data_IF_962767850114
#
_entry.id   IF_962767850114
#
_cell.length_a   1.000
_cell.length_b   1.000
_cell.length_c   1.000
_cell.angle_alpha   90.00
_cell.angle_beta   90.00
_cell.angle_gamma   90.00
#
_symmetry.space_group_name_H-M   'P 1'
#
loop_
_entity.id
_entity.type
_entity.pdbx_description
1 polymer ?
#
# COMPACT_ATOMS: atom_id res chain seq x y z
N UNK A 1 7.90 -0.78 22.53
CA UNK A 1 6.99 0.99 22.32
C UNK A 1 6.71 1.31 21.05
N UNK A 2 5.21 1.96 21.35
CA UNK A 2 4.33 2.30 20.70
C UNK A 2 4.84 3.81 20.52
N UNK A 3 3.82 4.44 19.11
CA UNK A 3 4.46 5.94 19.20
C UNK A 3 2.72 6.57 20.26
N UNK A 4 2.80 7.24 20.59
CA UNK A 4 1.57 8.40 20.88
C UNK A 4 1.65 9.90 20.34
N UNK A 5 2.30 9.98 20.12
CA UNK A 5 2.04 11.51 19.13
C UNK A 5 0.53 11.20 18.15
N UNK A 6 -0.19 12.00 18.38
CA UNK A 6 -1.74 11.92 17.15
C UNK A 6 -0.97 12.13 15.74
N UNK A 7 -0.35 12.51 15.55
CA UNK A 7 0.26 13.33 14.14
C UNK A 7 1.02 12.03 12.76
N UNK A 8 2.08 11.36 14.48
CA UNK A 8 2.42 10.11 13.50
C UNK A 8 1.43 8.68 13.68
N UNK A 9 0.66 8.79 14.60
CA UNK A 9 -0.11 7.93 14.49
C UNK A 9 -1.18 8.03 13.46
N UNK A 10 -1.30 9.07 12.74
CA UNK A 10 -2.44 9.53 11.91
C UNK A 10 -1.46 8.84 10.91
N UNK A 11 -0.03 9.03 10.67
CA UNK A 11 0.37 9.17 9.09
C UNK A 11 0.10 7.20 9.23
N UNK A 12 0.37 6.05 10.49
CA UNK A 12 0.52 5.12 10.57
C UNK A 12 -0.79 4.63 9.71
N UNK A 13 -1.87 5.14 10.80
CA UNK A 13 -2.88 4.51 10.17
C UNK A 13 -3.44 4.79 8.59
N UNK A 14 -2.88 5.93 8.51
CA UNK A 14 -3.50 6.20 6.86
C UNK A 14 -2.44 5.17 5.86
N UNK A 15 -1.48 4.35 6.28
CA UNK A 15 -0.50 3.72 5.72
C UNK A 15 -1.38 2.04 5.79
N UNK A 16 -1.94 1.96 6.88
CA UNK A 16 -2.49 0.32 7.38
C UNK A 16 -3.80 0.60 6.30
N UNK A 17 -4.41 1.98 6.76
CA UNK A 17 -5.99 1.47 5.49
C UNK A 17 -5.21 1.50 4.21
N UNK A 18 -4.38 2.07 3.71
CA UNK A 18 -3.98 1.96 2.32
C UNK A 18 -3.46 0.48 1.95
N UNK A 19 -2.93 -0.03 2.52
CA UNK A 19 -2.30 -1.17 2.36
C UNK A 19 -3.42 -2.66 2.38
N UNK A 20 -4.66 -1.96 3.46
CA UNK A 20 -6.10 -3.16 3.53
C UNK A 20 -6.43 -2.50 2.06
N UNK A 21 -6.80 -1.44 1.59
CA UNK A 21 -7.44 -1.10 0.46
C UNK A 21 -6.82 -1.80 -1.20
N UNK A 22 -5.37 -2.26 -0.54
CA UNK A 22 -4.43 -2.72 -1.84
C UNK A 22 -4.65 -3.67 -1.68
N UNK A 23 -4.65 -4.22 -1.00
CA UNK A 23 -4.73 -6.19 -0.29
C UNK A 23 -6.62 -6.35 -0.86
N UNK A 24 -7.29 -5.88 -0.39
CA UNK A 24 -8.54 -5.93 -0.92
C UNK A 24 -8.54 -6.42 -2.79
N UNK A 25 -8.04 -5.12 -3.07
CA UNK A 25 -7.59 -4.50 -4.51
C UNK A 25 -7.02 -6.07 -5.53
N UNK A 26 -5.62 -6.29 -4.98
CA UNK A 26 -5.27 -7.37 -5.20
C UNK A 26 -6.01 -8.63 -5.70
N UNK A 27 -7.05 -8.89 -4.53
CA UNK A 27 -7.79 -9.89 -4.25
C UNK A 27 -9.01 -9.74 -5.96
N UNK A 28 -9.39 -9.23 -5.61
CA UNK A 28 -10.49 -8.75 -7.14
C UNK A 28 -9.20 -8.98 -8.62
N UNK A 29 -8.39 -8.08 -8.73
CA UNK A 29 -7.49 -8.23 -9.90
C UNK A 29 -6.67 -9.70 -9.97
N UNK A 30 -6.66 -10.47 -9.14
CA UNK A 30 -5.96 -11.79 -9.32
C UNK A 30 -7.41 -12.43 -10.05
N UNK A 31 -8.82 -12.19 -9.47
CA UNK A 31 -9.99 -13.05 -10.98
C UNK A 31 -9.99 -12.70 -12.00
N UNK A 32 -9.40 -11.24 -12.27
CA UNK A 32 -9.18 -10.78 -13.49
C UNK A 32 -8.02 -11.32 -14.46
N UNK A 33 -7.21 -11.16 -13.92
CA UNK A 33 -5.25 -11.49 -14.07
C UNK A 33 -4.89 -12.58 -14.85
N UNK A 34 -4.17 -12.98 -15.71
CA UNK A 34 -3.74 -14.83 -15.51
C UNK A 34 -2.12 -15.02 -15.56
N UNK A 35 -2.00 -15.88 -15.57
CA UNK A 35 -0.59 -16.27 -15.98
C UNK A 35 0.45 -15.43 -15.01
N UNK A 36 1.63 -14.87 -15.21
CA UNK A 36 2.66 -14.02 -14.45
C UNK A 36 1.51 -12.56 -13.35
N UNK A 37 0.70 -12.31 -14.60
CA UNK A 37 0.19 -11.32 -13.46
C UNK A 37 -0.91 -11.98 -12.68
N UNK A 38 -1.36 -12.26 -12.35
CA UNK A 38 -2.40 -13.18 -11.09
C UNK A 38 -1.28 -13.76 -10.21
N UNK A 39 -0.26 -14.65 -10.34
CA UNK A 39 0.71 -14.94 -9.55
C UNK A 39 1.45 -13.68 -8.84
N UNK A 40 1.32 -12.81 -9.51
CA UNK A 40 2.13 -11.54 -9.07
C UNK A 40 1.12 -10.78 -7.76
N UNK A 41 -0.11 -10.63 -8.52
CA UNK A 41 -0.92 -10.29 -7.24
C UNK A 41 -1.32 -10.86 -6.10
N UNK A 42 -1.15 -12.60 -6.44
CA UNK A 42 -1.58 -13.51 -5.53
C UNK A 42 -0.10 -13.09 -4.20
N UNK A 43 1.19 -12.96 -4.88
CA UNK A 43 2.07 -13.08 -3.81
C UNK A 43 1.96 -11.56 -3.30
N UNK A 44 1.40 -10.59 -3.74
CA UNK A 44 1.29 -8.88 -3.12
C UNK A 44 0.63 -8.87 -2.04
N UNK A 45 -0.64 -9.96 -2.50
CA UNK A 45 -0.80 -10.58 -0.72
C UNK A 45 -0.69 -9.86 0.42
N UNK A 46 0.01 -11.57 0.49
CA UNK A 46 0.60 -12.05 1.23
C UNK A 46 1.99 -10.26 2.07
N UNK A 47 2.39 -9.91 0.93
CA UNK A 47 3.29 -8.81 1.15
C UNK A 47 3.09 -8.12 1.96
N UNK A 48 2.01 -7.71 1.16
CA UNK A 48 1.40 -6.20 2.05
C UNK A 48 0.63 -6.85 3.26
N UNK A 49 0.49 -8.17 3.44
CA UNK A 49 -0.70 -7.83 4.54
C UNK A 49 0.88 -8.37 5.88
N UNK A 50 2.13 -8.62 5.35
CA UNK A 50 3.31 -8.61 6.32
C UNK A 50 3.35 -6.80 6.74
N UNK A 51 3.34 -6.51 5.70
CA UNK A 51 3.37 -4.51 6.24
C UNK A 51 2.25 -4.27 7.21
N UNK A 52 1.11 -4.65 7.37
CA UNK A 52 -0.17 -4.12 8.06
C UNK A 52 0.49 -4.92 9.18
N UNK A 53 1.33 -5.86 9.54
CA UNK A 53 1.61 -6.42 10.79
C UNK A 53 2.64 -5.22 11.14
N UNK A 54 3.79 -5.03 10.17
CA UNK A 54 4.97 -4.49 10.96
C UNK A 54 3.95 -2.88 11.30
N UNK A 55 3.11 -2.43 10.68
CA UNK A 55 3.22 -1.12 10.67
C UNK A 55 1.99 -1.26 12.37
N UNK A 56 1.27 -2.33 12.30
CA UNK A 56 0.32 -2.29 13.55
C UNK A 56 0.80 -2.18 14.66
N UNK A 57 2.13 -2.87 14.49
CA UNK A 57 3.19 -3.17 15.64
C UNK A 57 3.76 -1.98 16.30
N UNK A 58 3.36 -1.05 15.63
CA UNK A 58 3.62 0.77 15.59
C UNK A 58 3.14 1.63 16.82
N UNK A 59 1.82 1.73 16.77
CA UNK A 59 0.74 1.95 17.63
C UNK A 59 0.11 0.85 18.20
N UNK A 60 -0.98 1.44 19.37
CA UNK A 60 -2.01 0.82 20.20
C UNK A 60 -3.17 -0.21 19.70
N UNK A 61 -3.16 -1.13 20.35
CA UNK A 61 -4.05 -1.87 19.74
C UNK A 61 -5.48 -1.14 19.07
N UNK A 62 -5.69 -0.04 20.05
CA UNK A 62 -7.48 0.21 19.91
C UNK A 62 -6.83 1.55 18.69
N UNK A 63 -5.62 2.14 18.21
CA UNK A 63 -5.56 2.66 17.59
C UNK A 63 -5.50 1.97 16.05
N UNK A 64 -5.30 0.71 16.18
CA UNK A 64 -4.81 0.04 14.86
C UNK A 64 -6.80 0.23 13.95
N UNK A 65 -6.80 0.45 12.49
CA UNK A 65 -7.64 0.83 11.79
C UNK A 65 -8.40 -0.91 11.46
N UNK A 66 -9.75 -1.30 11.82
CA UNK A 66 -10.62 -2.39 11.41
C UNK A 66 -10.40 -2.63 9.96
N UNK A 67 -10.15 -3.57 9.49
CA UNK A 67 -10.27 -4.13 7.70
C UNK A 67 -11.93 -3.40 7.72
N UNK A 68 -11.69 -2.86 6.44
CA UNK A 68 -13.54 -2.15 6.12
C UNK A 68 -14.02 -3.86 4.84
N UNK A 69 -15.13 -3.79 5.24
CA UNK A 69 -15.76 -4.68 4.76
C UNK A 69 -15.72 -4.76 3.26
N UNK A 70 -15.96 -3.40 2.67
CA UNK A 70 -15.33 -3.22 0.63
C UNK A 70 -14.78 -2.08 0.63
N UNK A 71 -14.04 -2.33 -0.61
CA UNK A 71 -13.42 -1.34 -0.99
C UNK A 71 -13.89 -0.88 -2.63
N UNK A 72 -13.73 0.40 -2.76
CA UNK A 72 -13.92 0.27 -4.62
C UNK A 72 -13.13 1.14 -4.87
N UNK A 73 -12.22 0.46 -5.90
CA UNK A 73 -10.53 0.93 -6.65
C UNK A 73 -11.20 2.24 -6.88
N UNK A 74 -9.66 3.06 -7.28
CA UNK A 74 -10.25 4.25 -7.92
C UNK A 74 -10.25 4.20 -9.24
N UNK A 75 -10.08 2.71 -10.00
CA UNK A 75 -10.26 2.18 -11.27
C UNK A 75 -10.93 1.25 -11.12
N UNK A 76 -12.24 1.06 -11.53
CA UNK A 76 -13.06 -0.26 -11.65
C UNK A 76 -12.12 -1.40 -12.37
N UNK A 77 -12.23 -2.66 -11.73
CA UNK A 77 -11.91 -3.93 -11.88
C UNK A 77 -12.49 -4.60 -12.49
N UNK A 78 -12.38 -4.78 -14.10
CA UNK A 78 -13.35 -5.45 -14.78
C UNK A 78 -12.77 -6.07 -15.87
N UNK A 79 -11.38 -6.43 -15.98
CA UNK A 79 -10.71 -6.79 -17.17
C UNK A 79 -8.80 -6.54 -16.29
N UNK A 80 -8.03 -7.43 -17.12
CA UNK A 80 -6.89 -7.06 -17.06
C UNK A 80 -6.39 -5.94 -17.08
N UNK A 81 -6.73 -4.87 -18.02
CA UNK A 81 -6.62 -4.46 -18.33
C UNK A 81 -6.73 -3.19 -17.38
N UNK A 82 -7.75 -2.97 -16.58
CA UNK A 82 -8.36 -1.97 -15.46
C UNK A 82 -7.82 -2.35 -14.22
N UNK A 83 -7.57 -3.93 -14.39
CA UNK A 83 -6.99 -4.58 -13.13
C UNK A 83 -5.16 -3.83 -12.65
N UNK A 84 -4.36 -4.21 -13.75
CA UNK A 84 -3.20 -3.11 -14.24
C UNK A 84 -3.34 -1.81 -13.65
N UNK A 85 -4.35 -0.88 -14.35
CA UNK A 85 -3.77 0.51 -14.12
C UNK A 85 -4.65 0.86 -12.83
N UNK A 86 -5.86 -0.24 -11.69
CA UNK A 86 -6.18 -0.22 -10.68
C UNK A 86 -4.85 0.37 -9.32
N UNK A 87 -4.25 -1.28 -10.16
CA UNK A 87 -3.09 -1.54 -8.95
C UNK A 87 -1.83 -0.99 -9.18
N UNK A 88 -1.53 -0.34 -10.39
CA UNK A 88 -0.38 1.05 -10.57
C UNK A 88 -0.73 1.98 -9.95
N UNK A 89 -2.01 2.82 -10.24
CA UNK A 89 -2.47 4.12 -9.20
C UNK A 89 -2.51 3.87 -7.77
N UNK A 90 -2.86 2.56 -7.27
CA UNK A 90 -2.85 2.44 -6.17
C UNK A 90 -1.64 2.30 -4.86
N UNK A 91 -0.53 2.09 -6.12
CA UNK A 91 0.45 1.97 -5.48
C UNK A 91 1.23 3.39 -5.67
N UNK A 92 1.28 4.10 -6.39
CA UNK A 92 1.26 5.50 -6.27
C UNK A 92 0.89 6.20 -5.09
N UNK A 93 -0.26 5.85 -4.94
CA UNK A 93 -0.90 6.66 -3.57
C UNK A 93 -0.06 6.40 -2.53
N UNK A 94 0.19 4.76 -2.63
CA UNK A 94 1.13 3.87 -1.51
C UNK A 94 2.32 5.13 -1.49
N UNK A 95 3.33 5.49 -2.63
CA UNK A 95 4.51 6.69 -2.29
C UNK A 95 4.02 7.10 -1.51
N UNK A 96 2.74 8.04 -1.65
CA UNK A 96 2.70 9.31 -0.63
C UNK A 96 2.74 9.29 0.22
N UNK A 97 1.85 7.64 0.86
CA UNK A 97 1.80 7.51 2.49
C UNK A 97 2.68 7.26 2.97
N UNK A 98 3.90 6.68 2.91
CA UNK A 98 5.00 5.97 2.65
C UNK A 98 6.09 6.98 3.43
N UNK A 99 5.68 7.94 2.51
CA UNK A 99 6.89 9.24 2.27
C UNK A 99 6.18 10.53 3.38
N UNK A 100 5.03 10.52 3.75
CA UNK A 100 4.42 10.97 5.01
C UNK A 100 5.03 10.67 6.40
N UNK A 101 5.09 9.24 6.59
CA UNK A 101 5.40 8.11 7.39
C UNK A 101 6.53 8.19 7.50
N UNK A 102 7.59 8.79 6.64
CA UNK A 102 9.01 9.07 7.01
C UNK A 102 9.68 10.10 7.27
N UNK A 103 8.89 10.88 6.49
CA UNK A 103 8.67 12.18 7.17
C UNK A 103 8.57 12.68 8.61
N UNK A 104 7.61 11.41 9.11
CA UNK A 104 7.40 12.13 10.99
C UNK A 104 8.19 10.59 11.69
N UNK A 105 9.09 9.96 11.20
CA UNK A 105 9.57 8.84 12.29
C UNK A 105 11.00 8.77 11.66
N UNK A 106 12.06 8.73 12.41
CA UNK A 106 13.10 7.88 12.64
C UNK A 106 13.39 6.81 12.89
N UNK A 107 15.29 6.36 12.26
CA UNK A 107 16.00 5.08 12.78
C UNK A 107 15.24 4.06 11.68
N UNK A 108 14.47 3.06 12.17
CA UNK A 108 14.25 1.70 11.61
C UNK A 108 12.93 2.25 11.04
N UNK A 109 11.73 2.77 11.58
CA UNK A 109 10.60 3.17 11.10
C UNK A 109 11.15 3.96 10.38
N UNK A 110 11.67 4.91 10.18
CA UNK A 110 11.99 5.67 8.54
C UNK A 110 12.29 5.14 8.06
N UNK A 111 13.35 4.60 7.94
CA UNK A 111 13.87 3.29 6.47
C UNK A 111 13.21 2.09 6.65
N UNK A 112 12.19 1.83 7.50
CA UNK A 112 11.32 1.03 6.59
C UNK A 112 9.98 1.55 5.61
N UNK A 113 9.62 2.81 6.03
CA UNK A 113 8.73 3.61 5.52
C UNK A 113 9.36 4.09 4.42
N UNK A 114 11.01 4.36 3.85
CA UNK A 114 11.35 5.20 2.86
C UNK A 114 11.54 3.80 2.01
N UNK A 115 11.57 2.42 2.38
CA UNK A 115 11.99 1.28 1.26
C UNK A 115 10.56 0.74 0.90
N UNK A 116 9.29 1.12 1.83
CA UNK A 116 7.72 1.21 1.46
C UNK A 116 7.86 1.91 0.06
N UNK A 117 7.92 3.05 -0.01
CA UNK A 117 7.97 4.24 -1.06
C UNK A 117 8.45 3.69 -2.48
N UNK A 118 9.70 3.23 -1.72
CA UNK A 118 10.55 2.59 -3.15
C UNK A 118 10.17 1.42 -3.87
N UNK A 119 9.69 0.86 -2.88
CA UNK A 119 8.98 -0.45 -3.46
C UNK A 119 7.67 -0.14 -3.86
N UNK A 120 7.05 0.51 -3.54
CA UNK A 120 5.37 0.76 -4.39
C UNK A 120 5.93 1.63 -5.67
N UNK A 121 6.66 2.53 -5.65
CA UNK A 121 6.98 2.99 -6.19
C UNK A 121 7.89 1.88 -7.82
N UNK A 122 8.39 1.44 -7.63
CA UNK A 122 8.64 -0.06 -8.27
C UNK A 122 7.92 -1.00 -9.03
N UNK A 123 6.79 -1.17 -8.16
CA UNK A 123 5.47 -1.87 -7.92
C UNK A 123 4.62 -1.55 -9.39
N UNK A 124 4.62 -0.43 -8.83
CA UNK A 124 3.57 1.09 -10.11
C UNK A 124 4.14 0.97 -11.34
N UNK A 125 5.21 0.88 -11.46
CA UNK A 125 5.51 0.80 -12.74
C UNK A 125 5.61 -0.60 -13.39
N UNK A 126 5.55 -1.58 -12.77
CA UNK A 126 5.66 -2.66 -12.82
C UNK A 126 3.95 -3.14 -13.24
N UNK A 127 3.34 -2.69 -12.97
CA UNK A 127 1.58 -2.71 -13.19
C UNK A 127 1.64 -1.59 -14.50
N UNK A 128 2.63 -1.12 -15.27
CA UNK A 128 1.75 -0.07 -16.10
C UNK A 128 2.31 1.35 -15.84
N UNK A 129 2.30 2.31 -14.77
CA UNK A 129 2.58 3.34 -14.66
C UNK A 129 4.20 4.08 -14.98
N UNK A 130 3.96 4.94 -15.69
CA UNK A 130 5.17 5.67 -16.07
C UNK A 130 6.06 5.92 -14.87
N UNK A 131 7.66 5.52 -15.12
CA UNK A 131 8.61 5.89 -14.32
C UNK A 131 8.99 7.45 -13.97
N UNK A 132 8.82 7.62 -12.60
CA UNK A 132 8.90 8.82 -12.47
C UNK A 132 10.28 9.32 -11.44
N UNK A 133 11.02 10.41 -11.34
CA UNK A 133 12.06 10.71 -11.45
C UNK A 133 11.95 10.76 -9.43
N UNK A 134 10.50 11.96 -9.36
CA UNK A 134 10.49 11.47 -7.80
C UNK A 134 8.87 11.72 -7.71
N UNK A 135 8.41 9.85 -7.42
CA UNK A 135 7.14 9.66 -7.44
C UNK A 135 6.35 10.88 -6.39
N UNK A 136 5.51 11.38 -6.84
CA UNK A 136 4.15 11.74 -5.99
C UNK A 136 3.50 11.23 -5.70
N UNK A 137 2.12 11.27 -4.24
CA UNK A 137 1.46 9.97 -4.14
C UNK A 137 -0.18 10.47 -4.71
N UNK A 138 0.26 11.19 -5.52
CA UNK A 138 -0.85 11.57 -6.40
C UNK A 138 -1.61 10.54 -7.32
#
# INVERSE_FOLDING_TARGET
>A
MTYTDPAVISTIQNAIRSEQNYVYACGIAGAELKGGGRRRAVAQIAEHQQRIQVLAALIQEDDVPTTPPAFSPPIAIESARSARASLAQLNNALVGVYADMAASTEGADRAFAVAGAQSSARTAVQWGAASQAFPTGE
#
